data_IF_924735948148
#
_entry.id   IF_924735948148
#
_cell.length_a   1.000
_cell.length_b   1.000
_cell.length_c   1.000
_cell.angle_alpha   90.00
_cell.angle_beta   90.00
_cell.angle_gamma   90.00
#
_symmetry.space_group_name_H-M   'P 1'
#
loop_
_entity.id
_entity.type
_entity.pdbx_description
1 polymer ?
#
# COMPACT_ATOMS: atom_id res chain seq x y z
N UNK A 1 17.70 45.69 -51.66
CA UNK A 1 17.84 44.08 -51.33
C UNK A 1 17.56 43.38 -49.59
N UNK A 2 17.82 43.97 -48.48
CA UNK A 2 17.79 43.37 -47.23
C UNK A 2 16.32 43.01 -46.55
N UNK A 3 14.89 43.69 -47.33
CA UNK A 3 14.31 43.52 -46.36
C UNK A 3 12.97 42.87 -46.93
N UNK A 4 13.08 41.76 -47.87
CA UNK A 4 12.90 41.00 -48.55
C UNK A 4 12.82 39.57 -48.00
N UNK A 5 14.05 39.48 -47.52
CA UNK A 5 14.41 37.84 -46.36
C UNK A 5 14.00 37.88 -45.06
N UNK A 6 13.50 39.10 -44.55
CA UNK A 6 13.15 38.94 -43.20
C UNK A 6 11.59 38.54 -43.36
N UNK A 7 10.87 38.16 -44.15
CA UNK A 7 9.24 38.14 -44.25
C UNK A 7 9.24 36.75 -44.57
N UNK A 8 9.94 35.94 -45.20
CA UNK A 8 9.88 34.56 -45.43
C UNK A 8 10.52 33.52 -44.34
N UNK A 9 11.42 34.28 -43.12
CA UNK A 9 11.48 33.28 -42.46
C UNK A 9 10.77 33.25 -41.50
N UNK A 10 9.83 34.61 -40.94
CA UNK A 10 8.56 34.62 -40.18
C UNK A 10 7.89 33.70 -40.49
N UNK A 11 7.42 33.27 -41.34
CA UNK A 11 6.20 32.44 -42.66
C UNK A 11 6.51 31.06 -42.62
N UNK A 12 7.80 30.83 -42.15
CA UNK A 12 8.49 29.22 -41.77
C UNK A 12 8.43 28.74 -40.89
N UNK A 13 8.65 30.16 -39.93
CA UNK A 13 8.75 29.85 -38.26
C UNK A 13 6.90 29.27 -37.64
N UNK A 14 5.94 30.08 -38.63
CA UNK A 14 4.84 29.87 -38.36
C UNK A 14 3.98 29.08 -38.65
N UNK A 15 4.59 28.41 -39.66
CA UNK A 15 3.94 26.83 -40.27
C UNK A 15 4.80 25.62 -39.21
N UNK A 16 5.73 25.74 -39.05
CA UNK A 16 6.22 24.55 -38.33
C UNK A 16 5.46 24.61 -36.70
N UNK A 17 4.77 25.64 -35.59
CA UNK A 17 4.65 25.90 -34.77
C UNK A 17 2.56 25.41 -34.73
N UNK A 18 2.57 25.70 -36.28
CA UNK A 18 0.87 24.94 -35.81
C UNK A 18 0.95 23.61 -36.23
N UNK A 19 1.97 22.78 -37.09
CA UNK A 19 2.08 21.35 -37.15
C UNK A 19 2.22 20.81 -35.77
N UNK A 20 3.16 21.56 -34.31
CA UNK A 20 3.29 20.64 -33.31
C UNK A 20 1.75 21.08 -32.75
N UNK A 21 1.13 21.24 -32.77
CA UNK A 21 0.08 21.33 -32.15
C UNK A 21 -1.68 20.37 -32.93
N UNK A 22 -1.09 19.58 -33.55
CA UNK A 22 -2.51 18.56 -34.41
C UNK A 22 -2.30 17.17 -34.32
N UNK A 23 -1.57 16.68 -32.53
CA UNK A 23 -1.31 15.49 -32.53
C UNK A 23 -1.81 15.01 -30.74
N UNK A 24 -2.47 15.84 -30.05
CA UNK A 24 -2.72 15.12 -29.26
C UNK A 24 -4.09 14.28 -29.38
N UNK A 25 -4.41 13.42 -29.99
CA UNK A 25 -5.57 12.74 -30.15
C UNK A 25 -5.91 12.43 -28.43
N UNK A 26 -7.01 12.29 -28.11
CA UNK A 26 -7.86 12.65 -26.90
C UNK A 26 -8.00 10.79 -27.17
N UNK A 27 -7.56 10.03 -25.88
CA UNK A 27 -7.49 9.07 -25.73
C UNK A 27 -8.93 8.72 -25.79
N UNK A 28 -9.42 7.46 -26.15
CA UNK A 28 -10.58 6.81 -26.18
C UNK A 28 -11.50 6.89 -25.27
N UNK A 29 -10.74 5.92 -24.16
CA UNK A 29 -10.79 6.02 -22.71
C UNK A 29 -10.07 6.95 -21.74
N UNK A 30 -10.64 7.85 -21.19
CA UNK A 30 -9.47 7.58 -19.92
C UNK A 30 -10.31 7.39 -18.09
N UNK A 31 -9.29 6.78 -17.79
CA UNK A 31 -9.21 5.61 -16.24
C UNK A 31 -9.01 6.32 -14.94
N UNK A 32 -9.78 7.06 -14.55
CA UNK A 32 -9.10 7.54 -13.25
C UNK A 32 -9.38 6.85 -11.97
N UNK A 33 -7.72 6.93 -11.55
CA UNK A 33 -7.07 6.48 -10.53
C UNK A 33 -6.39 7.09 -9.44
N UNK A 34 -6.74 6.69 -8.27
CA UNK A 34 -6.35 6.90 -6.79
C UNK A 34 -5.60 6.10 -6.03
N UNK A 35 -4.74 6.43 -5.45
CA UNK A 35 -3.94 5.03 -4.28
C UNK A 35 -3.00 6.23 -3.65
N UNK A 36 -1.99 5.77 -2.86
CA UNK A 36 -0.69 6.43 -2.30
C UNK A 36 0.20 6.90 -3.41
N UNK A 37 1.21 7.73 -3.04
CA UNK A 37 3.12 7.96 -3.37
C UNK A 37 3.70 6.67 -3.30
N UNK A 38 4.24 6.37 -4.30
CA UNK A 38 5.27 5.62 -3.97
C UNK A 38 4.71 3.90 -4.02
N UNK A 39 3.49 3.87 -4.64
CA UNK A 39 2.71 2.60 -4.34
C UNK A 39 2.50 1.71 -5.57
N UNK A 40 2.48 2.26 -6.40
CA UNK A 40 3.08 1.20 -8.12
C UNK A 40 4.47 2.12 -8.73
N UNK A 41 4.55 0.58 -9.56
CA UNK A 41 6.65 0.34 -9.96
C UNK A 41 6.30 1.55 -10.94
N UNK A 42 6.52 2.77 -11.30
CA UNK A 42 7.02 4.34 -11.58
C UNK A 42 7.79 3.89 -12.82
N UNK A 43 8.74 2.69 -13.21
CA UNK A 43 9.51 2.58 -13.83
C UNK A 43 10.88 3.04 -13.64
N UNK A 44 12.01 2.43 -14.03
CA UNK A 44 13.81 2.85 -14.04
C UNK A 44 14.10 2.71 -15.00
N UNK A 45 15.01 3.92 -15.54
CA UNK A 45 15.99 3.92 -16.92
C UNK A 45 15.12 3.78 -17.84
N UNK A 46 15.38 3.09 -18.85
CA UNK A 46 14.62 2.39 -19.86
C UNK A 46 13.31 1.41 -20.07
N UNK A 47 13.53 1.27 -18.76
CA UNK A 47 11.71 0.45 -18.28
C UNK A 47 10.69 1.33 -18.19
N UNK A 48 9.71 0.63 -18.49
CA UNK A 48 8.32 1.84 -18.71
C UNK A 48 7.46 1.29 -17.13
N UNK A 49 7.26 2.50 -16.83
CA UNK A 49 6.00 2.43 -15.89
C UNK A 49 4.90 1.55 -16.05
N UNK A 50 4.40 0.79 -14.79
CA UNK A 50 3.58 0.17 -14.58
C UNK A 50 2.00 0.50 -15.41
N UNK A 51 1.93 1.88 -15.59
CA UNK A 51 1.10 2.67 -16.14
C UNK A 51 1.13 2.64 -17.67
N UNK A 52 2.31 3.13 -17.46
CA UNK A 52 2.67 2.40 -19.45
C UNK A 52 2.41 1.32 -20.19
N UNK A 53 2.75 0.50 -19.43
CA UNK A 53 2.53 -1.09 -19.63
C UNK A 53 1.34 -1.21 -19.68
N UNK A 54 0.15 -0.88 -19.11
CA UNK A 54 -0.86 -1.18 -19.06
C UNK A 54 -1.80 -0.63 -20.20
N UNK A 55 -1.46 0.88 -20.37
CA UNK A 55 -2.15 1.00 -21.41
C UNK A 55 -1.78 1.02 -22.53
N UNK A 56 -0.51 0.42 -23.30
CA UNK A 56 -0.21 -0.31 -24.36
C UNK A 56 -0.94 -1.71 -24.10
N UNK A 57 -1.26 -2.46 -23.27
CA UNK A 57 -1.76 -3.63 -22.87
C UNK A 57 -3.31 -3.81 -23.38
N UNK A 58 -3.68 -2.75 -22.55
CA UNK A 58 -5.26 -2.52 -22.92
C UNK A 58 -5.47 -1.78 -24.47
N UNK A 59 -4.57 -0.96 -25.61
CA UNK A 59 -5.00 -0.96 -26.46
C UNK A 59 -4.93 -2.48 -27.10
N UNK A 60 -3.60 -2.89 -27.02
CA UNK A 60 -3.38 -4.35 -27.76
C UNK A 60 -5.09 -5.71 -27.43
N UNK A 61 -5.23 -5.51 -26.40
CA UNK A 61 -6.87 -6.08 -25.99
C UNK A 61 -8.28 -5.59 -26.59
N UNK A 62 -7.88 -4.59 -26.91
CA UNK A 62 -9.00 -3.98 -27.12
C UNK A 62 -9.41 -2.84 -28.59
N UNK A 63 -8.27 -2.76 -29.15
CA UNK A 63 -8.31 -1.98 -29.92
C UNK A 63 -8.59 -0.22 -29.91
N UNK A 64 -8.35 0.42 -28.40
CA UNK A 64 -8.95 1.56 -28.33
C UNK A 64 -7.69 2.17 -27.27
N UNK A 65 -7.36 3.12 -27.82
CA UNK A 65 -6.47 4.04 -26.93
C UNK A 65 -7.08 4.51 -25.63
N UNK A 66 -6.40 3.96 -24.00
CA UNK A 66 -6.69 4.32 -23.22
C UNK A 66 -5.44 5.66 -22.61
N UNK A 67 -6.07 6.41 -21.48
CA UNK A 67 -5.27 7.29 -20.53
C UNK A 67 -5.66 7.28 -19.23
N UNK A 68 -4.46 6.79 -18.53
CA UNK A 68 -4.74 6.42 -16.75
C UNK A 68 -4.10 8.05 -16.63
N UNK A 69 -5.20 8.11 -15.56
CA UNK A 69 -4.79 9.49 -14.85
C UNK A 69 -4.67 8.98 -13.36
N UNK A 70 -3.52 8.60 -12.93
CA UNK A 70 -2.83 8.42 -11.68
C UNK A 70 -2.80 9.43 -10.85
N UNK A 71 -3.56 9.50 -9.73
CA UNK A 71 -3.28 10.70 -8.33
C UNK A 71 -3.07 9.64 -7.81
N UNK A 72 -1.90 10.47 -7.01
CA UNK A 72 -1.15 10.32 -5.56
C UNK A 72 -1.93 10.82 -4.40
N UNK A 73 -2.16 10.47 -3.41
CA UNK A 73 -2.65 10.88 -2.08
C UNK A 73 -1.63 10.24 -0.87
N UNK A 74 -1.91 11.20 0.00
CA UNK A 74 -1.28 11.11 1.44
C UNK A 74 -1.39 10.27 1.88
N UNK A 75 -2.99 9.97 2.23
CA UNK A 75 -3.53 9.22 3.46
C UNK A 75 -4.98 9.03 3.03
N UNK A 76 -5.88 8.12 3.86
CA UNK A 76 -7.55 7.57 3.33
C UNK A 76 -8.29 8.79 3.91
N UNK A 77 -7.87 9.88 4.73
CA UNK A 77 -8.55 11.16 5.43
C UNK A 77 -8.77 11.89 4.13
N UNK A 78 -7.38 12.29 3.19
CA UNK A 78 -6.87 13.08 2.48
C UNK A 78 -8.19 12.85 1.50
N UNK A 79 -8.18 11.12 0.97
CA UNK A 79 -8.76 10.49 0.17
C UNK A 79 -10.03 11.09 0.24
N UNK A 80 -10.83 10.57 1.50
CA UNK A 80 -12.55 10.67 1.99
C UNK A 80 -12.59 12.33 1.39
N UNK A 81 -11.80 13.07 2.37
CA UNK A 81 -12.28 14.60 2.02
C UNK A 81 -12.36 15.01 0.46
N UNK A 82 -11.14 14.66 -0.57
CA UNK A 82 -11.63 14.86 -1.78
C UNK A 82 -12.82 14.19 -2.06
N UNK A 83 -12.92 13.15 -2.31
CA UNK A 83 -14.49 12.70 -2.24
C UNK A 83 -15.47 13.13 -1.68
N UNK A 84 -15.95 13.42 -0.54
CA UNK A 84 -16.93 14.42 -0.16
C UNK A 84 -16.75 16.00 -0.41
N UNK A 85 -15.77 16.69 -1.11
CA UNK A 85 -16.09 17.77 -2.17
C UNK A 85 -16.19 17.74 -3.63
N UNK A 86 -16.32 16.52 -3.91
CA UNK A 86 -16.86 16.03 -5.08
C UNK A 86 -15.90 15.38 -6.39
N UNK A 87 -14.68 15.52 -6.01
CA UNK A 87 -13.81 14.39 -6.96
C UNK A 87 -14.05 13.20 -7.51
N UNK A 88 -13.80 13.11 -8.07
CA UNK A 88 -14.18 11.37 -8.90
C UNK A 88 -13.06 11.09 -9.26
N UNK A 89 -13.39 9.59 -9.04
CA UNK A 89 -12.35 8.55 -9.45
C UNK A 89 -13.79 7.30 -10.18
N UNK A 90 -12.75 6.58 -10.91
CA UNK A 90 -12.93 4.91 -11.50
C UNK A 90 -12.66 4.27 -10.36
N UNK A 91 -11.34 3.89 -9.92
CA UNK A 91 -10.57 3.07 -9.28
C UNK A 91 -9.48 3.87 -8.16
N UNK A 92 -10.08 3.22 -6.69
CA UNK A 92 -9.83 3.80 -5.94
C UNK A 92 -9.01 2.45 -4.73
N UNK A 93 -7.75 2.76 -4.10
CA UNK A 93 -7.16 1.62 -3.35
C UNK A 93 -6.73 2.07 -2.11
N UNK A 94 -7.90 2.43 -1.23
CA UNK A 94 -8.09 2.74 -0.04
C UNK A 94 -7.27 1.51 0.96
N UNK A 95 -7.29 1.54 2.18
CA UNK A 95 -7.37 0.38 3.20
C UNK A 95 -8.59 0.11 3.86
N UNK A 96 -8.77 -1.10 4.32
CA UNK A 96 -10.12 -1.84 4.46
C UNK A 96 -11.11 -1.21 5.66
N UNK A 97 -10.66 -0.27 6.49
CA UNK A 97 -11.48 0.60 6.90
C UNK A 97 -12.11 1.76 6.16
N UNK A 98 -11.44 2.34 5.29
CA UNK A 98 -12.25 2.93 4.57
C UNK A 98 -13.08 2.30 3.08
N UNK A 99 -12.43 1.18 2.76
CA UNK A 99 -13.50 0.43 1.76
C UNK A 99 -14.58 0.09 2.28
N UNK A 100 -14.82 -0.30 4.15
CA UNK A 100 -16.18 -0.03 4.58
C UNK A 100 -16.72 1.30 4.97
N UNK A 101 -16.28 2.05 5.22
CA UNK A 101 -16.93 3.66 4.84
C UNK A 101 -16.92 4.30 4.05
N UNK A 102 -16.61 3.85 2.79
CA UNK A 102 -17.28 4.46 1.70
C UNK A 102 -18.18 3.26 1.25
N UNK A 103 -18.26 2.27 1.34
CA UNK A 103 -19.08 1.04 1.22
C UNK A 103 -20.42 1.64 2.03
N UNK A 104 -20.56 1.71 3.46
CA UNK A 104 -21.53 2.27 4.10
C UNK A 104 -22.29 3.34 3.54
N UNK A 105 -21.83 4.38 2.56
CA UNK A 105 -21.79 5.70 2.60
C UNK A 105 -22.82 5.04 1.00
N UNK A 106 -22.49 4.00 0.39
CA UNK A 106 -23.24 4.09 -0.92
C UNK A 106 -22.30 4.64 -1.94
N UNK A 107 -21.03 4.45 -1.67
CA UNK A 107 -20.39 5.21 -2.92
C UNK A 107 -19.37 4.03 -3.71
N UNK A 108 -19.59 2.53 -3.57
CA UNK A 108 -19.16 1.90 -4.08
C UNK A 108 -19.67 1.24 -5.02
N UNK A 109 -19.40 -0.04 -6.28
CA UNK A 109 -20.03 -0.48 -7.03
C UNK A 109 -19.18 -1.83 -6.47
N UNK A 110 -19.78 -2.72 -6.95
CA UNK A 110 -19.91 -3.74 -6.63
C UNK A 110 -18.89 -4.81 -7.88
N UNK A 111 -17.76 -5.58 -7.47
CA UNK A 111 -17.30 -6.18 -8.64
C UNK A 111 -17.93 -6.98 -10.02
N UNK A 112 -18.36 -6.83 -11.23
CA UNK A 112 -19.08 -7.46 -11.87
C UNK A 112 -18.48 -9.30 -11.83
N UNK A 113 -19.63 -9.91 -11.64
CA UNK A 113 -19.11 -11.63 -11.12
C UNK A 113 -18.39 -12.53 -11.85
N UNK A 114 -18.57 -11.97 -13.38
CA UNK A 114 -17.83 -12.30 -14.56
C UNK A 114 -15.95 -11.76 -14.03
N UNK A 115 -15.78 -11.14 -13.34
CA UNK A 115 -14.28 -10.80 -12.85
C UNK A 115 -13.60 -11.61 -12.02
N UNK A 116 -14.35 -12.55 -11.50
CA UNK A 116 -14.11 -13.67 -10.59
C UNK A 116 -14.03 -15.16 -11.57
N UNK A 117 -14.36 -15.24 -12.62
CA UNK A 117 -14.65 -16.11 -13.27
C UNK A 117 -12.90 -16.38 -13.75
N UNK A 118 -12.60 -17.71 -13.16
CA UNK A 118 -10.98 -17.97 -13.48
C UNK A 118 -11.05 -18.95 -14.71
N UNK A 119 -12.08 -19.26 -15.60
CA UNK A 119 -12.28 -19.55 -16.67
C UNK A 119 -11.98 -18.88 -18.03
N UNK A 120 -11.65 -17.03 -17.48
CA UNK A 120 -11.67 -16.32 -18.64
C UNK A 120 -9.90 -16.51 -18.28
N UNK A 121 -9.62 -16.34 -19.17
CA UNK A 121 -8.24 -16.19 -19.76
C UNK A 121 -6.79 -14.76 -19.08
N UNK A 122 -7.78 -13.58 -18.98
CA UNK A 122 -6.83 -12.46 -18.66
C UNK A 122 -7.84 -12.00 -17.31
N UNK A 123 -8.54 -12.67 -16.43
CA UNK A 123 -9.21 -12.66 -14.95
C UNK A 123 -7.79 -13.47 -14.43
N UNK A 124 -7.04 -12.30 -14.17
CA UNK A 124 -5.39 -12.72 -13.06
C UNK A 124 -5.62 -12.57 -12.21
N UNK A 125 -6.42 -11.45 -11.54
CA UNK A 125 -6.56 -11.25 -10.47
C UNK A 125 -7.31 -12.67 -9.74
N UNK A 126 -8.67 -13.05 -10.36
CA UNK A 126 -8.99 -14.45 -9.66
C UNK A 126 -8.60 -15.38 -9.69
N UNK A 127 -6.84 -15.44 -10.44
CA UNK A 127 -6.38 -16.65 -10.29
C UNK A 127 -5.14 -16.86 -9.71
N UNK A 128 -4.58 -15.26 -9.24
CA UNK A 128 -3.83 -15.48 -8.58
C UNK A 128 -3.90 -15.03 -7.23
N UNK A 129 -4.85 -14.07 -6.83
CA UNK A 129 -5.37 -13.76 -5.27
C UNK A 129 -4.71 -15.17 -4.63
N UNK A 130 -3.88 -14.66 -3.60
CA UNK A 130 -3.69 -15.49 -2.60
C UNK A 130 -4.82 -16.41 -1.88
N UNK A 131 -4.33 -17.81 -1.28
CA UNK A 131 -5.46 -18.47 -0.65
C UNK A 131 -6.41 -18.19 0.50
N UNK A 132 -5.16 -17.37 1.67
CA UNK A 132 -5.09 -16.33 2.81
C UNK A 132 -5.92 -15.10 2.39
N UNK A 133 -5.68 -14.25 1.75
CA UNK A 133 -6.38 -12.98 1.41
C UNK A 133 -8.06 -13.41 0.73
N UNK A 134 -7.77 -14.19 -0.13
CA UNK A 134 -9.38 -14.92 -0.83
C UNK A 134 -10.22 -15.42 0.13
N UNK A 135 -9.87 -16.48 1.16
CA UNK A 135 -10.53 -16.37 2.52
C UNK A 135 -10.71 -15.60 3.46
N UNK A 136 -9.73 -14.59 3.79
CA UNK A 136 -10.24 -13.28 4.06
C UNK A 136 -10.97 -12.30 3.77
N UNK A 137 -10.73 -12.38 2.73
CA UNK A 137 -11.96 -11.23 1.87
C UNK A 137 -13.47 -11.93 2.07
N UNK A 138 -13.48 -13.60 1.57
CA UNK A 138 -14.80 -14.43 1.22
C UNK A 138 -15.74 -14.11 3.12
N UNK A 139 -14.83 -14.21 3.81
CA UNK A 139 -15.16 -13.95 5.45
C UNK A 139 -15.58 -12.83 5.85
N UNK A 140 -15.11 -11.97 6.00
CA UNK A 140 -14.82 -10.58 6.19
C UNK A 140 -16.22 -9.49 5.78
N UNK A 141 -16.57 -9.02 6.71
CA UNK A 141 -18.29 -8.34 6.53
C UNK A 141 -17.64 -7.06 6.45
N UNK A 142 -18.53 -6.19 5.35
CA UNK A 142 -19.19 -4.95 5.58
C UNK A 142 -19.52 -4.31 6.75
N UNK A 143 -20.03 -3.12 7.14
CA UNK A 143 -20.22 -2.57 8.24
C UNK A 143 -21.92 -2.78 8.32
N UNK A 144 -22.80 -3.13 6.92
CA UNK A 144 -23.87 -3.96 6.99
C UNK A 144 -24.45 -5.23 8.01
N UNK A 145 -22.72 -6.09 7.60
CA UNK A 145 -22.92 -7.28 8.33
C UNK A 145 -23.48 -8.79 7.72
N UNK A 146 -23.78 -8.13 5.93
CA UNK A 146 -24.12 -9.20 5.25
C UNK A 146 -23.35 -8.70 4.05
N UNK A 147 -22.70 -7.80 3.59
CA UNK A 147 -21.88 -7.74 2.51
C UNK A 147 -20.52 -8.40 3.00
N UNK A 148 -19.96 -9.09 1.73
CA UNK A 148 -18.59 -9.60 1.87
C UNK A 148 -17.39 -8.09 1.26
N UNK A 149 -16.41 -8.30 2.14
CA UNK A 149 -15.53 -7.44 1.34
C UNK A 149 -15.07 -8.18 -0.07
N UNK A 150 -15.04 -9.65 -0.24
CA UNK A 150 -14.66 -10.09 -1.97
C UNK A 150 -15.72 -9.42 -2.85
N UNK A 151 -16.87 -8.62 -2.64
CA UNK A 151 -17.95 -8.12 -3.57
C UNK A 151 -17.29 -6.73 -3.77
N UNK A 152 -16.78 -6.10 -3.26
CA UNK A 152 -15.96 -4.92 -3.73
C UNK A 152 -15.00 -4.28 -3.03
N UNK A 153 -14.18 -5.52 -3.10
CA UNK A 153 -12.24 -5.25 -3.32
C UNK A 153 -11.70 -5.90 -3.88
N UNK A 154 -11.01 -5.77 -4.35
CA UNK A 154 -9.48 -6.66 -5.14
C UNK A 154 -8.27 -6.14 -4.43
N UNK A 155 -7.77 -7.21 -3.16
CA UNK A 155 -6.73 -7.00 -2.73
C UNK A 155 -5.28 -6.41 -3.03
N UNK A 156 -4.79 -5.66 -3.40
CA UNK A 156 -3.55 -5.32 -3.73
C UNK A 156 -2.06 -5.54 -3.22
N UNK A 157 -2.19 -4.85 -1.74
CA UNK A 157 -0.95 -4.96 -0.70
C UNK A 157 -1.29 -5.30 0.52
N UNK A 158 -0.92 -5.91 1.33
CA UNK A 158 -1.35 -6.14 3.12
C UNK A 158 0.25 -6.08 3.71
N UNK A 159 -0.09 -5.86 4.65
CA UNK A 159 1.20 -6.02 6.10
C UNK A 159 0.48 -5.79 7.32
N UNK A 160 2.11 -5.66 8.22
CA UNK A 160 1.68 -5.41 9.68
C UNK A 160 2.03 -3.89 10.24
N UNK A 161 2.11 -3.74 11.76
CA UNK A 161 2.43 -2.90 12.15
C UNK A 161 3.66 -3.40 13.07
N UNK A 162 4.62 -2.46 13.22
CA UNK A 162 5.73 -3.23 13.98
C UNK A 162 6.67 -1.98 14.76
N UNK A 163 7.81 -2.88 14.85
CA UNK A 163 9.16 -1.67 14.95
C UNK A 163 10.39 -2.18 14.11
N UNK A 164 10.76 -0.98 13.59
CA UNK A 164 11.97 -1.07 13.17
C UNK A 164 13.12 -0.68 14.36
N UNK A 165 13.93 -1.67 14.45
CA UNK A 165 14.37 -1.25 16.22
C UNK A 165 16.26 -1.89 15.55
N UNK A 166 17.33 -0.93 16.53
CA UNK A 166 18.73 -1.35 16.16
C UNK A 166 19.03 -3.00 16.88
N UNK A 167 19.32 -3.91 16.34
CA UNK A 167 19.31 -5.36 17.36
C UNK A 167 19.48 -5.49 18.12
N UNK A 168 20.53 -4.67 19.23
CA UNK A 168 20.81 -4.74 20.43
C UNK A 168 19.15 -4.48 21.37
N UNK A 169 18.66 -4.03 20.53
CA UNK A 169 16.86 -3.58 21.11
C UNK A 169 15.80 -4.74 20.58
N UNK A 170 16.06 -5.67 20.01
CA UNK A 170 14.99 -6.66 19.43
C UNK A 170 13.70 -7.00 20.38
N UNK A 171 14.81 -7.34 21.42
CA UNK A 171 13.87 -7.96 23.18
C UNK A 171 12.82 -7.06 23.63
N UNK A 172 13.75 -5.59 23.97
CA UNK A 172 12.65 -4.65 24.67
C UNK A 172 11.60 -4.39 23.34
N UNK A 173 11.41 -4.48 22.06
CA UNK A 173 10.49 -3.91 21.17
C UNK A 173 9.44 -5.06 21.22
N UNK A 174 9.39 -6.49 21.71
CA UNK A 174 8.24 -7.10 21.92
C UNK A 174 7.22 -6.61 22.82
N UNK A 175 7.67 -5.13 23.80
CA UNK A 175 7.10 -4.36 24.28
C UNK A 175 6.66 -3.29 23.60
N UNK A 176 5.18 -2.57 23.73
CA UNK A 176 4.79 -1.16 22.68
C UNK A 176 5.47 -0.28 23.73
N UNK A 177 6.48 -0.23 25.17
CA UNK A 177 6.50 0.27 25.83
C UNK A 177 8.08 1.09 24.90
N UNK A 178 8.48 0.01 24.18
CA UNK A 178 9.75 0.54 23.78
C UNK A 178 9.33 2.04 23.06
N UNK A 179 9.01 2.39 22.21
CA UNK A 179 8.78 3.51 21.54
C UNK A 179 9.41 4.86 22.57
N UNK A 180 8.70 4.71 23.77
CA UNK A 180 8.42 5.85 25.13
C UNK A 180 9.86 5.41 26.12
N UNK A 181 10.75 4.34 26.05
CA UNK A 181 12.06 4.02 26.71
C UNK A 181 13.19 4.62 25.92
N UNK A 182 12.73 4.71 24.90
CA UNK A 182 13.99 5.42 23.57
C UNK A 182 14.19 6.92 23.49
N UNK A 183 12.59 7.70 23.78
CA UNK A 183 12.18 8.71 23.68
C UNK A 183 13.16 9.51 22.27
N UNK A 184 14.27 10.19 22.86
CA UNK A 184 14.26 10.98 21.38
C UNK A 184 14.95 10.24 20.58
N UNK A 185 15.47 8.93 20.53
CA UNK A 185 15.97 7.82 19.88
C UNK A 185 14.60 7.13 19.27
N UNK A 186 13.31 7.53 19.22
CA UNK A 186 12.75 6.52 18.80
C UNK A 186 11.55 7.79 17.83
N UNK A 187 10.93 6.77 16.83
CA UNK A 187 9.67 7.62 15.86
C UNK A 187 8.24 7.06 16.02
N UNK A 188 7.44 7.36 15.71
CA UNK A 188 6.25 6.62 15.36
C UNK A 188 5.50 7.41 14.17
N UNK A 189 4.17 7.18 13.88
CA UNK A 189 3.72 6.97 12.61
C UNK A 189 2.78 8.39 13.04
N UNK A 190 3.08 9.22 12.04
CA UNK A 190 2.18 10.76 12.34
C UNK A 190 0.57 10.68 11.78
N UNK A 191 0.15 9.24 11.73
CA UNK A 191 -1.89 9.26 11.62
C UNK A 191 -2.72 9.29 12.52
N UNK A 192 -3.93 9.75 12.42
CA UNK A 192 -4.54 9.27 13.72
C UNK A 192 -5.00 7.78 13.96
N UNK A 193 -4.71 6.89 13.14
CA UNK A 193 -5.10 5.52 13.22
C UNK A 193 -4.07 4.37 14.01
N UNK A 194 -2.56 4.73 13.28
CA UNK A 194 -1.33 3.49 14.09
C UNK A 194 -1.07 4.34 15.25
N UNK A 195 -1.08 6.25 15.66
CA UNK A 195 -0.59 6.83 16.69
C UNK A 195 -1.86 5.89 18.03
N UNK A 196 -3.25 6.19 17.31
CA UNK A 196 -3.96 5.27 18.27
C UNK A 196 -4.06 3.93 18.95
N UNK A 197 -3.53 3.34 17.75
CA UNK A 197 -3.71 1.86 17.36
C UNK A 197 -1.90 1.54 18.68
N UNK A 198 -0.96 1.97 18.22
CA UNK A 198 0.09 2.32 18.92
C UNK A 198 -0.07 2.67 21.14
N UNK A 199 -0.91 3.22 20.76
CA UNK A 199 -1.34 3.63 22.23
C UNK A 199 -2.08 3.01 22.80
N UNK A 200 -3.25 2.46 22.36
CA UNK A 200 -3.97 1.28 22.27
C UNK A 200 -2.73 0.46 23.08
N UNK A 201 -2.01 -0.54 22.60
CA UNK A 201 -0.63 -1.52 22.56
C UNK A 201 -0.12 -0.88 23.90
N UNK A 202 0.07 0.17 24.38
CA UNK A 202 0.39 1.16 25.42
C UNK A 202 -0.29 0.74 26.43
N UNK A 203 -1.54 0.80 26.03
CA UNK A 203 -2.37 1.17 27.27
C UNK A 203 -2.48 -0.10 27.70
N UNK A 204 -2.99 -1.25 26.88
CA UNK A 204 -3.60 -2.53 27.31
C UNK A 204 -2.48 -3.54 27.64
N UNK A 205 -1.31 -3.47 27.33
CA UNK A 205 -0.44 -4.39 26.94
C UNK A 205 -0.11 -4.17 29.03
N UNK A 206 -0.67 -3.14 29.67
CA UNK A 206 -0.29 -3.01 31.15
C UNK A 206 -1.58 -2.79 32.07
N UNK A 207 -2.90 -2.67 31.19
CA UNK A 207 -3.73 -2.89 31.73
C UNK A 207 -5.34 -3.68 30.87
N UNK A 208 -4.48 -5.01 30.70
CA UNK A 208 -5.43 -5.91 29.86
C UNK A 208 -6.52 -6.42 30.31
N UNK A 209 -7.86 -5.71 30.37
CA UNK A 209 -9.06 -6.11 30.48
C UNK A 209 -9.80 -7.90 30.19
N UNK A 210 -9.49 -8.87 30.88
CA UNK A 210 -9.50 -9.83 30.91
C UNK A 210 -11.10 -10.63 30.35
N UNK A 211 -12.05 -9.80 30.93
CA UNK A 211 -13.72 -9.53 30.08
C UNK A 211 -13.86 -9.26 28.45
N UNK A 212 -12.57 -8.42 27.86
CA UNK A 212 -12.62 -7.84 26.58
C UNK A 212 -12.11 -9.08 26.08
N UNK A 213 -11.79 -9.86 24.70
CA UNK A 213 -11.21 -10.63 23.44
C UNK A 213 -9.74 -8.94 23.17
N UNK A 214 -8.84 -9.70 22.43
CA UNK A 214 -7.85 -8.81 22.14
C UNK A 214 -8.39 -7.76 20.90
N UNK A 215 -9.20 -8.32 20.34
CA UNK A 215 -9.43 -7.28 19.03
C UNK A 215 -10.63 -6.65 19.41
N UNK A 216 -11.38 -6.73 20.68
CA UNK A 216 -12.31 -5.29 21.74
C UNK A 216 -11.09 -4.65 22.12
N UNK A 217 -10.36 -5.28 22.77
CA UNK A 217 -9.13 -3.91 22.88
C UNK A 217 -8.67 -3.21 21.80
N UNK A 218 -7.97 -3.66 21.53
CA UNK A 218 -7.26 -3.26 20.05
C UNK A 218 -8.69 -2.27 19.58
N UNK A 219 -9.48 -2.25 19.04
CA UNK A 219 -10.14 -1.47 18.67
C UNK A 219 -11.40 -0.79 19.71
N UNK A 220 -10.86 -0.24 21.06
CA UNK A 220 -11.85 0.38 21.88
C UNK A 220 -11.66 1.88 21.79
N UNK A 221 -12.66 2.49 21.34
CA UNK A 221 -13.11 3.78 21.41
C UNK A 221 -13.91 4.22 22.22
N UNK A 222 -14.19 3.76 23.25
CA UNK A 222 -14.54 4.20 24.46
C UNK A 222 -13.87 5.75 24.98
N UNK A 223 -14.26 7.10 25.55
CA UNK A 223 -14.09 8.15 25.86
C UNK A 223 -13.11 7.73 27.02
N UNK A 224 -13.48 6.47 28.07
CA UNK A 224 -12.24 6.72 29.00
C UNK A 224 -11.05 6.16 28.71
N UNK A 225 -10.87 5.41 27.66
CA UNK A 225 -9.67 4.86 26.83
C UNK A 225 -9.46 5.77 25.58
N UNK A 226 -9.92 6.53 25.44
CA UNK A 226 -9.13 7.48 24.39
C UNK A 226 -8.71 8.66 25.11
N UNK A 227 -9.50 8.63 26.31
CA UNK A 227 -8.95 9.86 27.22
C UNK A 227 -7.04 9.32 27.88
N UNK A 228 -7.05 8.21 27.64
CA UNK A 228 -6.10 7.34 28.80
C UNK A 228 -4.82 7.54 27.54
N UNK A 229 -5.36 6.82 26.66
CA UNK A 229 -4.41 6.66 25.10
C UNK A 229 -3.85 8.41 24.71
N UNK A 230 -4.68 9.23 24.84
CA UNK A 230 -3.96 10.66 24.75
C UNK A 230 -3.49 11.32 25.37
N UNK A 231 -3.28 10.93 26.67
CA UNK A 231 -2.46 11.18 28.25
C UNK A 231 -1.17 10.38 27.80
N UNK A 232 -1.23 8.93 27.44
CA UNK A 232 0.04 8.54 27.17
C UNK A 232 0.88 8.63 25.70
N UNK A 233 -0.04 9.22 24.73
CA UNK A 233 0.50 9.90 23.61
C UNK A 233 1.41 11.25 23.61
N UNK A 234 0.72 12.22 24.43
CA UNK A 234 0.87 13.13 25.04
C UNK A 234 2.76 13.25 25.99
N UNK A 235 2.71 12.04 27.20
CA UNK A 235 3.84 11.81 27.21
C UNK A 235 4.99 11.33 26.37
N UNK A 236 4.50 10.35 25.62
CA UNK A 236 5.37 10.05 24.57
C UNK A 236 6.07 11.09 23.63
N UNK A 237 5.49 11.63 23.04
CA UNK A 237 6.16 13.58 22.18
C UNK A 237 6.76 13.90 23.30
N UNK A 238 6.10 14.24 24.71
CA UNK A 238 6.57 14.94 25.70
C UNK A 238 8.59 14.56 25.59
N UNK A 239 8.49 13.14 26.20
CA UNK A 239 9.38 12.34 25.99
C UNK A 239 10.77 12.28 24.85
N UNK A 240 9.99 13.48 23.82
CA UNK A 240 11.01 13.75 22.65
C UNK A 240 10.70 12.47 21.72
N UNK A 241 10.31 11.69 21.90
CA UNK A 241 9.23 10.54 20.63
C UNK A 241 8.87 11.80 19.31
N UNK A 242 9.25 11.81 18.15
CA UNK A 242 9.23 12.05 16.91
C UNK A 242 8.25 11.45 16.31
N UNK A 243 7.06 12.15 16.05
CA UNK A 243 5.92 11.52 15.16
C UNK A 243 5.69 11.93 13.53
N UNK A 244 6.34 11.37 12.59
CA UNK A 244 6.62 11.88 11.28
C UNK A 244 6.26 10.22 10.69
N UNK A 245 5.62 10.37 9.19
CA UNK A 245 5.37 9.31 8.56
C UNK A 245 6.79 9.17 7.68
N UNK A 246 6.63 9.52 6.29
CA UNK A 246 8.22 9.15 5.43
C UNK A 246 8.98 9.50 5.78
N UNK A 247 9.59 11.01 6.28
CA UNK A 247 10.21 11.95 6.56
C UNK A 247 11.58 10.90 7.71
N UNK A 248 10.56 10.09 8.53
CA UNK A 248 11.52 9.91 9.30
C UNK A 248 12.55 8.66 8.51
N UNK A 249 12.23 8.20 7.16
CA UNK A 249 12.79 6.73 6.69
C UNK A 249 14.61 7.59 6.41
N UNK A 250 14.33 8.05 6.08
CA UNK A 250 16.40 8.39 5.68
C UNK A 250 16.82 8.34 6.35
N UNK A 251 16.19 9.04 7.73
CA UNK A 251 17.17 9.43 9.27
C UNK A 251 17.09 8.28 9.57
N UNK A 252 15.87 7.26 10.06
CA UNK A 252 16.39 5.58 10.45
C UNK A 252 17.53 5.18 9.83
N UNK A 253 17.49 5.01 8.51
CA UNK A 253 18.47 4.33 7.67
C UNK A 253 20.08 5.14 7.66
N UNK A 254 20.29 6.21 8.05
CA UNK A 254 21.33 6.72 8.67
C UNK A 254 21.76 6.34 10.36
N UNK A 255 20.96 5.86 10.56
CA UNK A 255 21.06 5.30 12.46
C UNK A 255 21.19 6.26 13.17
N UNK A 256 20.33 7.12 12.84
CA UNK A 256 19.69 8.39 13.96
C UNK A 256 19.35 8.06 15.07
N UNK A 257 18.12 7.36 14.93
CA UNK A 257 16.99 6.44 16.00
C UNK A 257 17.31 5.07 16.10
N UNK A 258 17.09 4.74 17.07
CA UNK A 258 17.27 3.25 17.75
C UNK A 258 15.97 2.18 17.26
N UNK A 259 14.81 3.28 17.56
CA UNK A 259 13.40 2.82 17.32
C UNK A 259 12.66 3.04 16.19
N UNK A 260 11.92 2.85 15.49
CA UNK A 260 10.75 3.39 14.62
C UNK A 260 9.71 2.55 14.39
N UNK A 261 8.57 2.65 15.20
CA UNK A 261 7.00 2.49 14.55
C UNK A 261 6.58 2.50 13.50
N UNK A 262 6.81 1.44 12.25
CA UNK A 262 6.65 1.47 11.19
C UNK A 262 5.21 0.16 10.33
N UNK A 263 5.08 0.50 8.97
CA UNK A 263 4.45 -0.52 8.74
C UNK A 263 5.22 -1.42 7.63
N UNK A 264 5.25 -2.95 7.57
CA UNK A 264 6.41 -3.63 7.19
C UNK A 264 6.96 -3.93 6.18
N UNK A 265 6.10 -3.00 5.20
CA UNK A 265 6.92 -2.47 4.16
C UNK A 265 8.47 -1.69 4.31
N UNK A 266 7.96 -0.23 4.55
CA UNK A 266 8.69 0.47 5.37
C UNK A 266 9.78 0.06 5.70
N UNK A 267 9.72 -0.90 6.44
CA UNK A 267 10.48 -1.79 7.34
C UNK A 267 11.28 -2.74 6.61
N UNK A 268 11.00 -3.47 5.65
CA UNK A 268 11.97 -4.19 4.56
C UNK A 268 13.18 -2.76 4.29
N UNK A 269 12.04 -1.97 3.63
CA UNK A 269 13.14 -0.96 2.55
C UNK A 269 14.28 -0.71 3.53
N UNK A 270 13.85 0.34 4.54
CA UNK A 270 14.47 0.54 6.07
C UNK A 270 15.57 -0.16 6.20
N UNK A 271 15.67 -1.18 6.14
CA UNK A 271 16.73 -2.34 6.86
C UNK A 271 17.84 -3.06 5.48
N UNK A 272 16.98 -2.82 4.29
CA UNK A 272 17.63 -3.59 3.41
C UNK A 272 18.65 -1.87 2.67
N UNK A 273 17.95 -0.91 2.70
CA UNK A 273 19.27 0.57 2.73
C UNK A 273 20.02 0.48 3.77
N UNK A 274 19.54 0.51 4.87
CA UNK A 274 20.46 0.58 6.01
C UNK A 274 21.87 -0.71 6.26
N UNK A 275 21.11 -1.55 5.90
CA UNK A 275 22.69 -3.04 5.31
C UNK A 275 23.62 -2.63 4.76
N UNK A 276 23.73 -1.40 3.56
CA UNK A 276 24.45 -0.55 2.55
C UNK A 276 25.37 -0.11 3.51
N UNK A 277 24.92 0.32 4.69
CA UNK A 277 26.06 1.65 5.18
C UNK A 277 26.08 0.78 6.85
N UNK A 278 26.27 -0.44 6.52
CA UNK A 278 26.72 -1.49 7.84
C UNK A 278 25.50 -1.09 9.13
N UNK A 279 24.72 -0.83 8.80
CA UNK A 279 23.69 -0.36 10.17
C UNK A 279 22.68 -1.55 9.77
N UNK A 280 22.57 -2.28 11.52
CA UNK A 280 21.51 -3.82 11.28
C UNK A 280 20.31 -3.11 12.07
N UNK A 281 19.64 -3.24 11.53
CA UNK A 281 18.08 -3.12 11.99
C UNK A 281 17.07 -4.88 12.23
N UNK A 282 15.92 -5.65 13.14
CA UNK A 282 15.29 -5.99 13.37
C UNK A 282 13.80 -5.28 12.74
N UNK A 283 12.90 -6.14 12.69
CA UNK A 283 11.63 -6.16 12.15
C UNK A 283 10.81 -6.69 13.53
N UNK A 284 10.05 -5.84 14.57
CA UNK A 284 9.59 -6.91 15.32
C UNK A 284 8.56 -6.36 15.57
N UNK A 285 7.33 -7.47 15.78
CA UNK A 285 6.11 -7.31 16.35
C UNK A 285 5.81 -7.66 17.69
N UNK A 286 5.53 -6.37 18.17
CA UNK A 286 4.80 -6.37 19.69
C UNK A 286 4.14 -8.02 20.19
N UNK A 287 4.67 -8.42 21.37
CA UNK A 287 4.14 -9.41 21.54
C UNK A 287 2.10 -9.37 22.18
N UNK A 288 2.16 -8.48 22.68
CA UNK A 288 0.84 -8.42 22.96
C UNK A 288 -0.56 -8.54 21.95
N UNK A 289 0.24 -7.75 20.71
CA UNK A 289 -0.79 -7.19 19.69
C UNK A 289 0.24 -6.48 18.74
N UNK A 290 -0.58 -6.72 17.25
CA UNK A 290 -0.55 -6.07 16.27
C UNK A 290 -1.73 -6.23 15.03
N UNK A 291 -1.37 -4.87 14.40
CA UNK A 291 -2.57 -4.86 13.46
C UNK A 291 -2.06 -5.58 12.30
N UNK A 292 -2.76 -6.30 11.59
CA UNK A 292 -2.61 -6.50 10.16
C UNK A 292 -3.55 -5.73 9.27
N UNK A 293 -3.17 -4.95 8.45
CA UNK A 293 -4.24 -4.32 7.70
C UNK A 293 -3.72 -4.68 5.88
N UNK A 294 -4.21 -4.32 5.06
CA UNK A 294 -4.91 -4.40 3.60
C UNK A 294 -5.16 -3.44 2.92
N UNK A 295 -4.54 -3.48 2.07
CA UNK A 295 -5.14 -1.90 1.06
C UNK A 295 -5.89 -2.57 -0.22
N UNK A 296 -6.78 -2.16 -1.02
CA UNK A 296 -7.60 -3.14 -2.26
C UNK A 296 -8.43 -2.09 -2.97
N UNK A 297 -8.36 -2.68 -4.08
CA UNK A 297 -8.79 -1.71 -5.34
C UNK A 297 -10.30 -1.88 -5.32
N UNK A 298 -10.81 -0.45 -5.09
CA UNK A 298 -12.44 -0.35 -5.23
C UNK A 298 -13.16 0.18 -6.31
N UNK A 299 -14.23 -0.37 -6.70
CA UNK A 299 -14.81 0.64 -7.86
C UNK A 299 -15.63 2.14 -7.63
N UNK A 300 -15.43 3.23 -7.70
CA UNK A 300 -16.39 3.57 -6.98
C UNK A 300 -17.75 4.11 -8.08
N UNK A 301 -18.76 4.17 -7.99
CA UNK A 301 -20.27 4.38 -8.41
C UNK A 301 -19.78 5.43 -9.80
N UNK A 302 -20.55 4.67 -10.69
CA UNK A 302 -20.36 5.24 -11.71
C UNK A 302 -18.79 5.05 -12.97
N UNK A 303 -18.48 3.98 -12.38
CA UNK A 303 -17.05 3.64 -12.61
C UNK A 303 -16.75 3.35 -14.01
N UNK A 304 -16.19 3.46 -14.88
CA UNK A 304 -15.70 2.56 -16.03
C UNK A 304 -15.42 1.76 -16.10
N UNK A 305 -16.06 0.67 -15.02
CA UNK A 305 -15.90 -0.51 -14.83
C UNK A 305 -15.08 -1.19 -15.79
N UNK A 306 -15.47 -2.01 -16.78
CA UNK A 306 -14.89 -2.55 -17.95
C UNK A 306 -13.25 -2.12 -17.70
N UNK A 307 -12.91 -1.02 -18.21
CA UNK A 307 -11.22 -0.11 -18.03
C UNK A 307 -11.12 -0.95 -16.57
N UNK A 308 -11.82 -0.30 -15.38
CA UNK A 308 -11.00 -0.72 -13.66
C UNK A 308 -10.82 -1.48 -13.69
N UNK A 309 -11.81 -2.67 -13.72
CA UNK A 309 -11.57 -4.18 -13.88
C UNK A 309 -10.46 -5.17 -14.62
N UNK A 310 -10.24 -4.38 -15.71
CA UNK A 310 -8.56 -4.88 -16.68
C UNK A 310 -7.45 -4.19 -15.79
N UNK A 311 -7.64 -3.13 -15.53
CA UNK A 311 -6.77 -2.10 -14.36
C UNK A 311 -5.71 -3.28 -13.34
N UNK A 312 -7.15 -3.80 -12.93
CA UNK A 312 -6.99 -4.49 -11.90
C UNK A 312 -6.74 -5.81 -12.01
N UNK A 313 -6.93 -6.44 -13.06
CA UNK A 313 -6.46 -7.30 -14.23
C UNK A 313 -5.06 -7.86 -14.40
N UNK A 314 -4.61 -6.86 -14.50
CA UNK A 314 -3.27 -6.03 -15.50
C UNK A 314 -1.93 -6.07 -14.31
N UNK A 315 -2.48 -5.11 -13.11
CA UNK A 315 -1.21 -5.36 -12.32
C UNK A 315 -1.37 -6.69 -11.24
N UNK A 316 -2.29 -7.76 -11.28
CA UNK A 316 -2.76 -8.99 -10.93
C UNK A 316 -2.15 -9.67 -11.42
N UNK A 317 -1.20 -9.50 -12.62
CA UNK A 317 -0.23 -10.58 -13.45
C UNK A 317 0.63 -10.77 -12.70
N UNK A 318 1.03 -12.29 -12.43
CA UNK A 318 2.51 -12.65 -11.49
C UNK A 318 3.79 -12.00 -11.36
N UNK A 319 3.79 -11.84 -13.27
CA UNK A 319 4.82 -10.87 -13.25
C UNK A 319 4.94 -9.32 -13.01
N UNK A 320 3.89 -8.78 -13.03
CA UNK A 320 3.60 -7.41 -12.87
C UNK A 320 3.33 -7.37 -11.37
N UNK A 321 2.78 -8.02 -10.21
CA UNK A 321 2.79 -8.63 -8.93
C UNK A 321 4.02 -8.21 -8.36
N UNK A 322 5.08 -9.46 -9.16
CA UNK A 322 6.64 -8.86 -8.54
C UNK A 322 7.26 -7.47 -8.71
N UNK A 323 6.79 -7.29 -10.19
CA UNK A 323 7.88 -5.73 -10.29
C UNK A 323 7.48 -4.69 -9.21
N UNK A 324 5.28 -4.49 -8.87
CA UNK A 324 5.33 -4.38 -7.96
C UNK A 324 5.93 -4.13 -6.47
N UNK A 325 5.75 -5.39 -6.30
CA UNK A 325 6.35 -6.38 -5.06
C UNK A 325 7.99 -5.31 -4.34
N UNK A 326 8.67 -5.49 -5.90
CA UNK A 326 9.99 -5.27 -5.54
C UNK A 326 10.77 -3.72 -5.23
N UNK A 327 9.30 -3.24 -6.19
CA UNK A 327 9.51 -1.62 -6.15
C UNK A 327 9.05 -0.77 -4.57
N UNK A 328 7.75 -1.56 -4.55
CA UNK A 328 7.01 -0.86 -3.25
C UNK A 328 7.60 -1.32 -1.75
N UNK A 329 8.05 -2.33 -1.79
CA UNK A 329 8.76 -3.44 -0.51
C UNK A 329 7.62 -3.91 0.01
N UNK A 330 6.33 -3.58 0.11
CA UNK A 330 5.18 -4.43 0.64
C UNK A 330 4.40 -5.91 0.07
N UNK A 331 4.31 -6.78 0.58
CA UNK A 331 3.59 -8.05 0.36
C UNK A 331 2.43 -7.78 -0.31
N UNK A 332 2.08 -8.59 -1.35
CA UNK A 332 1.00 -8.43 -2.73
C UNK A 332 -0.49 -9.58 -2.03
N UNK A 333 -1.01 -9.03 -2.45
CA UNK A 333 -2.44 -9.98 -2.22
C UNK A 333 -2.27 -10.84 -3.35
N UNK A 334 -1.46 -11.24 -4.36
CA UNK A 334 -1.36 -11.82 -5.66
C UNK A 334 -0.30 -12.68 -5.46
N UNK A 335 -0.23 -14.15 -5.90
CA UNK A 335 0.22 -14.81 -5.88
C UNK A 335 0.94 -15.28 -7.28
N UNK A 336 1.23 -16.09 -7.79
CA UNK A 336 1.37 -17.17 -8.56
C UNK A 336 2.52 -17.16 -8.96
N UNK A 337 2.99 -18.34 -10.19
CA UNK A 337 4.26 -18.99 -9.92
C UNK A 337 5.47 -17.99 -10.30
N UNK A 338 5.31 -17.02 -10.67
CA UNK A 338 6.70 -15.67 -10.82
C UNK A 338 6.77 -15.23 -9.04
N UNK A 339 6.00 -15.11 -8.64
CA UNK A 339 6.31 -14.60 -7.40
C UNK A 339 6.45 -15.60 -6.52
N UNK A 340 5.46 -16.55 -6.14
CA UNK A 340 6.68 -18.02 -5.85
C UNK A 340 8.14 -18.14 -6.24
N UNK A 341 8.91 -18.15 -7.53
CA UNK A 341 10.19 -17.95 -7.99
C UNK A 341 11.02 -16.69 -7.41
N UNK A 342 10.03 -15.50 -7.14
CA UNK A 342 11.02 -14.26 -6.69
C UNK A 342 11.00 -14.00 -5.33
N UNK A 343 10.25 -15.06 -4.31
CA UNK A 343 10.22 -15.27 -2.82
C UNK A 343 11.29 -16.40 -2.83
N UNK A 344 11.24 -17.09 -3.69
CA UNK A 344 12.71 -18.27 -3.39
C UNK A 344 13.64 -17.63 -4.06
N UNK A 345 13.86 -16.86 -4.76
CA UNK A 345 15.29 -16.19 -4.79
C UNK A 345 15.44 -14.89 -3.73
N UNK A 346 14.95 -14.56 -3.40
CA UNK A 346 15.17 -13.51 -2.70
C UNK A 346 15.65 -13.67 -1.17
N UNK A 347 14.86 -14.59 -0.75
CA UNK A 347 14.60 -15.00 0.66
C UNK A 347 14.67 -16.05 1.27
N UNK A 348 15.27 -17.16 0.09
CA UNK A 348 15.28 -18.49 1.14
C UNK A 348 17.06 -18.30 1.44
N UNK A 349 17.01 -19.05 2.31
CA UNK A 349 17.98 -19.20 3.42
C UNK A 349 19.61 -19.17 2.95
N UNK A 350 20.72 -18.44 3.33
CA UNK A 350 21.61 -19.45 2.50
C UNK A 350 22.01 -20.87 2.49
N UNK A 351 22.45 -21.81 1.88
CA UNK A 351 23.29 -22.91 1.92
C UNK A 351 23.77 -22.78 3.30
N UNK A 352 24.46 -22.26 4.11
CA UNK A 352 25.13 -23.03 5.22
C UNK A 352 24.04 -21.97 6.49
N UNK A 353 23.08 -21.12 6.03
CA UNK A 353 22.24 -21.21 7.61
C UNK A 353 21.49 -22.11 8.43
N UNK A 354 21.57 -22.43 9.77
CA UNK A 354 20.88 -23.19 10.62
C UNK A 354 20.18 -23.78 10.29
N UNK A 355 19.67 -24.74 10.66
CA UNK A 355 18.44 -25.51 10.41
C UNK A 355 17.34 -25.28 10.42
N UNK A 356 16.93 -24.38 11.78
CA UNK A 356 16.27 -23.94 12.56
C UNK A 356 15.55 -23.14 11.50
N UNK A 357 16.42 -22.31 11.05
CA UNK A 357 16.15 -20.45 10.06
C UNK A 357 16.03 -21.31 8.37
N UNK A 358 16.29 -22.98 8.32
CA UNK A 358 15.97 -23.23 6.83
C UNK A 358 14.77 -24.09 7.13
N UNK A 359 14.47 -24.45 8.26
CA UNK A 359 12.88 -24.88 8.81
C UNK A 359 11.76 -23.90 8.76
N UNK A 360 12.14 -22.67 9.22
CA UNK A 360 10.97 -21.42 9.41
C UNK A 360 10.77 -21.23 8.22
N UNK A 361 11.60 -21.44 6.58
CA UNK A 361 11.54 -20.60 5.35
C UNK A 361 10.44 -21.72 5.21
N UNK A 362 9.16 -21.52 4.43
CA UNK A 362 8.11 -22.41 4.19
C UNK A 362 7.09 -21.79 3.57
N UNK A 363 7.77 -21.86 2.18
CA UNK A 363 7.08 -21.29 0.92
C UNK A 363 5.50 -21.40 0.70
N UNK A 364 5.06 -22.55 1.40
CA UNK A 364 3.74 -22.66 1.13
C UNK A 364 3.09 -21.86 2.20
N UNK A 365 3.49 -21.74 3.51
CA UNK A 365 3.47 -20.70 4.63
C UNK A 365 2.52 -19.39 3.75
N UNK A 366 3.03 -18.84 2.84
CA UNK A 366 3.12 -17.25 1.89
C UNK A 366 1.56 -17.71 1.67
N UNK A 367 1.53 -18.68 1.06
CA UNK A 367 0.27 -18.77 0.38
C UNK A 367 -0.76 -20.16 0.39
N UNK A 368 -1.00 -20.38 1.81
CA UNK A 368 -2.00 -21.47 2.06
C UNK A 368 -3.07 -20.83 2.76
#
# INVERSE_FOLDING_TARGET
MKKFISLALVSALSATSLAALASCKKADVTLRVASWAEYIDEGEGDNKSMIENFEKWYEEQTGKSIKVEYIELDDNETMYNKITLGETYDLLCPSEYMIMKLQSEDKLEKYPASFFDTSVETNYYAKNVSPFIKSTFEKGKMKDGVSKWSEYAAGYMWGTTGFVVKHDFAEEAKSWNVVKNHGKKATAKNNVRDSYFMGLGMYYENNADKTKTLAEMMNDTSVNTMNAVKELLKAVKTGGVRFETDDAKEAVIAGEYDVSYQWSGDAVYIMDEAEENEIYYDYVIPEFSSNMWFDGWVLMKGAQTDAATMFVNFISKSENAVKNCDYIGYTPCVAGEAMLEYIADKYAPAENAADEDKAAYDLTYFFS
#
